data_IF_899205409200
#
_entry.id   IF_899205409200
#
_cell.length_a   1.000
_cell.length_b   1.000
_cell.length_c   1.000
_cell.angle_alpha   90.00
_cell.angle_beta   90.00
_cell.angle_gamma   90.00
#
_symmetry.space_group_name_H-M   'P 1'
#
loop_
_entity.id
_entity.type
_entity.pdbx_description
1 polymer ?
#
# COMPACT_ATOMS: atom_id res chain seq x y z
N UNK A 1 11.47 -14.85 11.64
CA UNK A 1 9.99 -14.45 12.35
C UNK A 1 10.07 -13.34 13.20
N UNK A 2 8.90 -12.16 12.26
CA UNK A 2 8.99 -10.82 12.94
C UNK A 2 7.36 -10.40 13.11
N UNK A 3 7.40 -9.70 14.92
CA UNK A 3 5.70 -8.89 14.64
C UNK A 3 6.20 -7.56 14.60
N UNK A 4 5.47 -7.27 13.75
CA UNK A 4 5.22 -5.71 13.58
C UNK A 4 4.59 -4.86 13.77
N UNK A 5 3.09 -5.34 14.46
CA UNK A 5 2.00 -4.63 14.63
C UNK A 5 1.28 -5.47 15.93
N UNK A 6 0.62 -4.54 16.82
CA UNK A 6 -0.08 -5.12 17.48
C UNK A 6 -1.36 -6.15 17.90
N UNK A 7 -1.59 -6.93 18.77
CA UNK A 7 -2.72 -8.12 18.60
C UNK A 7 -4.01 -7.17 19.35
N UNK A 8 -5.09 -7.13 18.48
CA UNK A 8 -5.97 -6.77 18.57
C UNK A 8 -7.36 -7.49 17.87
N UNK A 9 -8.19 -7.51 18.08
CA UNK A 9 -9.60 -8.45 18.13
C UNK A 9 -10.00 -7.97 16.71
N UNK A 10 -9.96 -7.12 16.01
CA UNK A 10 -10.56 -5.90 14.82
C UNK A 10 -9.23 -5.46 13.60
N UNK A 11 -8.20 -5.23 14.75
CA UNK A 11 -7.48 -4.09 14.47
C UNK A 11 -6.03 -4.55 13.92
N UNK A 12 -5.03 -4.71 12.60
CA UNK A 12 -4.04 -4.70 12.45
C UNK A 12 -3.43 -3.36 12.52
N UNK A 13 -2.70 -2.74 13.83
CA UNK A 13 -2.58 -1.63 13.90
C UNK A 13 -1.03 -1.64 14.66
N UNK A 14 0.09 -0.44 14.23
CA UNK A 14 1.04 -0.10 14.41
C UNK A 14 1.42 1.37 14.09
N UNK A 15 2.11 1.41 15.66
CA UNK A 15 2.88 2.71 15.87
C UNK A 15 4.34 3.01 15.64
N UNK A 16 4.85 2.26 14.84
CA UNK A 16 6.24 2.05 14.31
C UNK A 16 6.23 1.94 12.81
N UNK A 17 7.40 2.76 12.18
CA UNK A 17 8.01 2.87 10.93
C UNK A 17 9.37 2.35 10.71
N UNK A 18 9.21 0.93 10.13
CA UNK A 18 10.72 0.44 9.70
C UNK A 18 10.69 0.25 8.53
N UNK A 19 11.67 1.08 7.99
CA UNK A 19 11.58 0.66 6.28
C UNK A 19 12.12 -0.74 5.69
N UNK A 20 12.66 -1.14 6.45
CA UNK A 20 13.38 -2.47 6.20
C UNK A 20 12.13 -3.57 6.13
N UNK A 21 10.93 -3.46 6.83
CA UNK A 21 10.25 -4.53 7.18
C UNK A 21 8.82 -3.78 5.69
N UNK A 22 8.94 -2.68 5.21
CA UNK A 22 7.99 -2.07 4.74
C UNK A 22 7.42 -3.10 3.45
N UNK A 23 7.87 -4.21 2.51
CA UNK A 23 7.17 -4.93 2.24
C UNK A 23 6.33 -6.37 3.12
N UNK A 24 6.65 -6.14 4.01
CA UNK A 24 5.92 -7.07 5.25
C UNK A 24 4.53 -5.99 5.85
N UNK A 25 5.32 -4.67 5.58
CA UNK A 25 3.81 -3.83 6.42
C UNK A 25 2.75 -3.69 5.32
N UNK A 26 3.37 -3.65 3.80
CA UNK A 26 2.40 -3.42 2.75
C UNK A 26 1.21 -4.59 2.59
N UNK A 27 2.33 -5.62 2.56
CA UNK A 27 1.21 -7.53 2.49
C UNK A 27 0.25 -7.33 3.58
N UNK A 28 0.34 -7.19 4.96
CA UNK A 28 -0.48 -6.83 5.95
C UNK A 28 -1.23 -5.62 5.99
N UNK A 29 -1.48 -4.90 5.37
CA UNK A 29 -2.50 -4.05 5.15
C UNK A 29 -2.65 -3.68 4.00
N UNK A 30 -2.92 -4.59 3.16
CA UNK A 30 -3.59 -4.69 1.88
C UNK A 30 -5.03 -4.70 2.20
N UNK A 31 -5.83 -4.20 0.67
CA UNK A 31 -7.18 -4.51 1.40
C UNK A 31 -8.08 -4.19 -0.45
N UNK A 32 -9.01 -5.50 -0.13
CA UNK A 32 -9.53 -5.34 -1.84
C UNK A 32 -11.33 -5.94 -1.42
N UNK A 33 -11.71 -5.76 -2.44
CA UNK A 33 -13.54 -5.93 -2.67
C UNK A 33 -13.69 -7.21 -3.59
N UNK A 34 -12.85 -7.59 -4.39
CA UNK A 34 -13.21 -8.61 -4.82
C UNK A 34 -13.21 -8.53 -5.96
N UNK A 35 -13.68 -7.35 -6.75
CA UNK A 35 -13.55 -6.43 -8.50
C UNK A 35 -11.90 -6.20 -8.36
N UNK A 36 -11.44 -5.37 -6.97
CA UNK A 36 -10.12 -5.05 -7.04
C UNK A 36 -9.03 -5.26 -5.72
N UNK A 37 -7.60 -5.04 -6.09
CA UNK A 37 -6.93 -4.90 -4.40
C UNK A 37 -5.67 -4.46 -4.67
N UNK A 38 -5.48 -4.10 -3.52
CA UNK A 38 -4.25 -3.63 -3.52
C UNK A 38 -3.58 -3.90 -2.31
N UNK A 39 -1.86 -3.59 -2.72
CA UNK A 39 -0.73 -3.44 -1.33
C UNK A 39 -1.33 -2.43 -0.89
N UNK A 40 -1.14 -2.19 0.71
CA UNK A 40 -0.57 -0.81 1.60
C UNK A 40 0.05 -0.19 1.32
N UNK A 41 0.51 -0.44 0.03
CA UNK A 41 1.19 1.44 -0.29
C UNK A 41 1.04 2.25 0.23
N UNK A 42 2.07 3.16 0.09
CA UNK A 42 1.48 4.96 0.63
C UNK A 42 1.15 5.51 -0.75
N UNK A 43 0.19 6.31 -0.28
CA UNK A 43 -0.04 7.64 -1.35
C UNK A 43 0.99 8.35 -2.07
N UNK A 44 1.35 8.74 -1.01
CA UNK A 44 2.56 9.85 -1.34
C UNK A 44 3.67 8.92 -1.73
N UNK A 45 4.81 9.72 -2.20
CA UNK A 45 5.92 9.53 -2.58
C UNK A 45 6.50 8.51 -1.35
N UNK A 46 7.12 7.55 -2.17
CA UNK A 46 7.87 6.73 -0.97
C UNK A 46 9.04 6.07 -2.41
N UNK A 47 10.48 6.21 -1.44
CA UNK A 47 11.82 6.28 -2.36
C UNK A 47 12.59 4.79 -1.69
N UNK A 48 12.45 4.69 -0.87
CA UNK A 48 12.73 2.99 -0.24
C UNK A 48 11.89 2.23 -1.22
N UNK A 49 12.51 0.97 -0.26
CA UNK A 49 12.38 -0.34 -0.83
C UNK A 49 10.72 -0.53 -0.58
N UNK A 50 9.79 -0.62 -2.22
CA UNK A 50 8.65 -1.30 -1.88
C UNK A 50 8.21 -2.56 -2.69
N UNK A 51 6.79 -2.78 -2.76
CA UNK A 51 6.39 -3.60 -3.82
C UNK A 51 4.80 -3.15 -4.28
N UNK A 52 5.08 -2.05 -5.59
CA UNK A 52 4.11 -1.54 -5.94
C UNK A 52 3.09 -2.06 -6.34
N UNK A 53 1.42 -2.26 -5.71
CA UNK A 53 0.75 -3.57 -6.72
C UNK A 53 -0.33 -3.40 -6.17
N UNK A 54 -1.66 -3.08 -7.21
CA UNK A 54 -2.91 -2.76 -7.85
C UNK A 54 -3.43 -3.72 -8.84
N UNK A 55 -4.65 -4.67 -8.70
CA UNK A 55 -4.68 -5.75 -9.36
C UNK A 55 -6.46 -5.38 -9.47
N UNK A 56 -7.18 -5.86 -10.59
CA UNK A 56 -8.05 -6.00 -11.24
C UNK A 56 -8.24 -7.22 -11.15
N UNK A 57 -9.58 -7.64 -10.34
CA UNK A 57 -9.89 -9.48 -10.61
C UNK A 57 -10.48 -9.56 -12.09
N UNK A 58 -9.65 -11.04 -12.65
CA UNK A 58 -9.96 -11.45 -13.70
C UNK A 58 -8.97 -10.63 -15.17
N UNK A 59 -8.38 -9.71 -14.68
CA UNK A 59 -7.23 -9.18 -15.79
C UNK A 59 -5.55 -9.91 -15.63
N UNK A 60 -5.35 -10.55 -16.32
CA UNK A 60 -3.97 -11.39 -16.44
C UNK A 60 -3.04 -11.27 -17.70
N UNK A 61 -2.36 -11.51 -17.78
CA UNK A 61 -1.41 -11.75 -18.90
C UNK A 61 -0.91 -13.04 -19.26
N UNK A 62 -0.51 -13.40 -20.17
CA UNK A 62 0.06 -15.00 -20.28
C UNK A 62 1.39 -14.79 -20.61
N UNK A 63 2.11 -14.67 -19.64
CA UNK A 63 3.40 -14.35 -19.82
C UNK A 63 4.24 -15.71 -20.72
N UNK A 64 5.50 -15.76 -21.37
CA UNK A 64 5.72 -16.49 -22.35
C UNK A 64 6.64 -17.33 -20.84
N UNK A 65 6.23 -18.50 -21.12
CA UNK A 65 7.02 -19.57 -20.11
C UNK A 65 8.43 -19.67 -20.19
N UNK A 66 9.07 -19.31 -19.42
CA UNK A 66 10.54 -19.25 -19.13
C UNK A 66 11.36 -20.54 -18.01
N UNK A 67 11.34 -21.33 -18.46
CA UNK A 67 12.12 -22.54 -17.82
C UNK A 67 13.61 -22.64 -18.06
N UNK A 68 14.57 -23.83 -16.96
CA UNK A 68 16.19 -23.92 -17.41
C UNK A 68 16.09 -24.95 -18.60
N UNK A 69 15.63 -25.86 -18.53
CA UNK A 69 15.29 -26.87 -19.99
C UNK A 69 13.51 -27.25 -20.69
N UNK A 70 13.58 -27.27 -21.46
CA UNK A 70 12.10 -27.22 -21.90
C UNK A 70 11.74 -28.67 -21.72
N UNK A 71 10.87 -29.41 -21.34
CA UNK A 71 10.29 -30.37 -21.82
C UNK A 71 8.74 -30.82 -22.13
N UNK A 72 8.40 -31.45 -22.91
CA UNK A 72 6.89 -32.55 -23.51
C UNK A 72 5.90 -32.09 -22.82
N UNK A 73 5.05 -31.56 -22.82
CA UNK A 73 3.88 -31.00 -22.49
C UNK A 73 3.64 -29.76 -21.77
N UNK A 74 4.79 -29.12 -21.23
CA UNK A 74 4.79 -27.39 -20.42
C UNK A 74 3.98 -26.91 -21.44
N UNK A 75 3.39 -25.91 -20.80
CA UNK A 75 2.21 -24.77 -21.30
C UNK A 75 3.38 -23.66 -22.06
N UNK A 76 2.47 -23.32 -23.08
CA UNK A 76 2.87 -22.25 -23.46
C UNK A 76 3.19 -20.31 -22.73
N UNK A 77 2.72 -20.61 -21.78
CA UNK A 77 3.09 -19.23 -20.63
C UNK A 77 2.12 -19.82 -19.23
N UNK A 78 2.50 -18.92 -18.56
CA UNK A 78 2.21 -18.93 -17.36
C UNK A 78 1.53 -17.57 -17.05
N UNK A 79 -0.16 -17.43 -16.85
CA UNK A 79 -0.58 -17.27 -16.43
C UNK A 79 -0.76 -16.14 -15.02
N UNK A 80 -0.85 -14.77 -15.22
CA UNK A 80 -0.40 -13.87 -13.71
C UNK A 80 -1.44 -12.95 -14.13
N UNK A 81 -1.99 -12.72 -13.08
CA UNK A 81 -2.51 -11.21 -12.63
C UNK A 81 -1.49 -9.88 -12.70
N UNK A 82 -1.87 -9.10 -13.41
CA UNK A 82 -0.88 -8.23 -13.93
C UNK A 82 -0.93 -6.99 -12.78
N UNK A 83 -0.06 -6.33 -12.30
CA UNK A 83 0.05 -5.09 -11.96
C UNK A 83 -0.88 -3.89 -12.69
N UNK A 84 -1.65 -3.40 -12.06
CA UNK A 84 -2.37 -2.33 -13.40
C UNK A 84 -2.33 -1.09 -13.35
N UNK A 85 -2.50 -0.17 -13.84
CA UNK A 85 -1.91 1.27 -13.37
C UNK A 85 -2.91 1.57 -11.86
N UNK A 86 -2.14 2.60 -11.17
CA UNK A 86 -2.24 2.46 -9.66
C UNK A 86 -2.67 3.96 -10.34
N UNK A 87 -4.18 3.89 -9.31
CA UNK A 87 -4.68 5.06 -8.95
C UNK A 87 -4.41 5.71 -7.48
N UNK A 88 -3.13 5.26 -6.74
CA UNK A 88 -3.01 5.30 -5.61
C UNK A 88 -2.55 6.57 -5.79
N UNK A 89 -1.49 7.18 -6.30
CA UNK A 89 -0.46 8.13 -6.17
C UNK A 89 -1.43 9.44 -5.80
N UNK A 90 -0.97 9.89 -4.77
CA UNK A 90 -1.23 11.57 -4.81
C UNK A 90 0.52 12.37 -4.32
N UNK A 91 0.77 13.07 -5.19
CA UNK A 91 2.52 13.67 -4.74
C UNK A 91 1.86 15.07 -4.52
N UNK A 92 2.25 14.39 -2.45
CA UNK A 92 2.42 15.93 -1.65
C UNK A 92 3.81 16.45 -1.27
N UNK A 93 3.55 17.34 -1.52
CA UNK A 93 4.65 18.93 -0.94
C UNK A 93 4.39 19.45 0.54
N UNK A 94 5.01 20.03 0.74
CA UNK A 94 5.34 21.10 2.06
C UNK A 94 6.48 21.65 1.80
N UNK A 95 5.98 23.63 1.24
CA UNK A 95 6.93 24.09 0.89
C UNK A 95 8.23 23.36 -0.16
N UNK A 96 7.36 23.55 -1.24
CA UNK A 96 8.57 22.59 -2.28
C UNK A 96 9.15 21.26 -2.11
N UNK A 97 8.92 21.06 -0.79
CA UNK A 97 9.95 19.67 -0.48
C UNK A 97 9.10 18.33 -0.39
N UNK A 98 9.51 16.93 -1.28
CA UNK A 98 8.27 15.96 -1.32
C UNK A 98 7.88 15.32 -0.27
N UNK A 99 6.94 15.23 0.70
CA UNK A 99 6.58 13.95 1.25
C UNK A 99 7.30 13.12 1.34
N UNK A 100 8.29 12.14 1.55
CA UNK A 100 9.09 10.56 1.40
C UNK A 100 9.25 10.12 2.77
N UNK A 101 8.82 9.20 3.39
CA UNK A 101 8.84 8.41 4.50
C UNK A 101 10.18 7.50 4.83
N UNK A 102 10.79 7.69 3.81
CA UNK A 102 11.86 6.68 3.09
C UNK A 102 13.38 7.81 3.71
N UNK A 103 13.10 9.09 3.37
CA UNK A 103 14.60 10.29 3.59
C UNK A 103 13.50 10.98 4.55
N UNK A 104 12.55 11.63 4.75
CA UNK A 104 12.00 13.02 5.87
C UNK A 104 12.39 12.56 7.24
N UNK A 105 12.29 13.34 7.98
CA UNK A 105 11.96 13.00 9.51
C UNK A 105 10.28 13.31 9.64
N UNK A 106 9.94 12.64 10.55
CA UNK A 106 8.50 12.43 11.11
C UNK A 106 8.52 11.58 12.48
N UNK A 107 7.43 11.91 13.17
CA UNK A 107 7.10 11.49 14.33
C UNK A 107 5.34 11.35 14.39
N UNK A 108 5.29 10.68 15.68
CA UNK A 108 3.78 9.85 16.29
C UNK A 108 3.26 8.97 15.06
N UNK A 109 3.69 8.32 14.13
CA UNK A 109 3.61 7.14 13.11
C UNK A 109 2.39 6.25 13.84
N UNK A 110 1.34 6.19 13.07
CA UNK A 110 0.32 4.94 13.34
C UNK A 110 -0.21 4.78 11.98
N UNK A 111 -0.27 3.23 11.60
CA UNK A 111 -0.75 2.96 10.88
C UNK A 111 -1.69 1.45 11.56
N UNK A 112 -3.11 1.91 10.67
CA UNK A 112 -3.90 0.88 11.12
C UNK A 112 -5.07 0.16 10.27
N UNK A 113 -5.40 -1.17 9.72
CA UNK A 113 -6.30 -1.73 9.01
C UNK A 113 -7.73 -2.10 9.54
N UNK A 114 -8.64 -1.56 10.14
CA UNK A 114 -9.99 -1.90 10.49
C UNK A 114 -10.54 -3.15 9.47
N UNK A 115 -10.45 -4.01 10.31
CA UNK A 115 -10.77 -5.70 9.56
C UNK A 115 -12.36 -5.59 9.67
N UNK A 116 -13.34 -4.89 10.69
CA UNK A 116 -14.44 -4.78 10.39
C UNK A 116 -14.96 -3.74 9.47
N UNK A 117 -14.66 -2.52 9.08
CA UNK A 117 -15.09 -1.74 8.07
C UNK A 117 -14.31 -2.03 6.87
N UNK A 118 -13.03 -2.80 6.71
CA UNK A 118 -12.46 -2.79 5.82
C UNK A 118 -11.31 -1.23 5.47
N UNK A 119 -11.05 -0.20 6.27
CA UNK A 119 -10.76 0.99 5.98
C UNK A 119 -9.60 1.23 6.66
N UNK A 120 -8.42 1.38 5.65
CA UNK A 120 -6.80 1.71 5.75
C UNK A 120 -6.86 2.97 6.48
N UNK A 121 -5.96 2.79 7.63
CA UNK A 121 -6.03 4.77 8.03
C UNK A 121 -4.46 4.38 8.37
N UNK A 122 -4.11 5.89 8.08
CA UNK A 122 -2.35 6.33 8.42
C UNK A 122 -2.32 7.78 9.02
N UNK A 123 -1.68 7.71 9.65
CA UNK A 123 -1.20 8.99 10.35
C UNK A 123 0.65 9.36 10.89
N UNK A 124 0.94 10.74 10.51
CA UNK A 124 2.08 10.99 10.89
C UNK A 124 2.62 12.11 11.42
N UNK A 125 3.01 12.68 11.62
CA UNK A 125 3.33 14.08 11.90
C UNK A 125 4.67 14.30 10.82
N UNK A 126 4.80 14.71 10.34
CA UNK A 126 5.73 15.24 9.00
C UNK A 126 6.62 16.51 9.90
N UNK A 127 8.01 16.68 10.18
CA UNK A 127 9.17 17.18 10.77
C UNK A 127 9.71 17.66 9.22
N UNK A 128 9.38 19.25 8.96
CA UNK A 128 9.97 19.99 7.88
C UNK A 128 10.67 20.95 8.21
N UNK A 129 11.75 21.49 7.94
CA UNK A 129 12.87 22.56 8.73
C UNK A 129 12.45 23.77 9.63
N UNK A 130 10.95 24.50 9.13
CA UNK A 130 10.23 25.30 9.80
C UNK A 130 8.62 24.82 9.70
N UNK A 131 8.01 23.69 9.54
CA UNK A 131 6.97 23.71 9.42
C UNK A 131 6.82 22.19 9.98
N UNK A 132 5.42 21.79 10.83
CA UNK A 132 4.92 20.48 11.10
C UNK A 132 3.67 19.94 10.31
N UNK A 133 3.66 19.31 9.76
CA UNK A 133 1.86 19.27 8.90
C UNK A 133 1.99 17.56 9.86
N UNK A 134 0.74 17.45 10.57
CA UNK A 134 -0.13 16.43 10.46
C UNK A 134 -0.85 16.26 9.68
N UNK A 135 -0.61 14.66 8.85
CA UNK A 135 -1.24 14.27 7.53
C UNK A 135 -2.06 12.70 8.42
N UNK A 136 -3.31 12.62 8.12
CA UNK A 136 -3.78 11.46 8.23
C UNK A 136 -4.84 10.67 6.75
N UNK A 137 -4.98 9.66 6.31
CA UNK A 137 -4.88 9.22 5.15
C UNK A 137 -6.04 8.33 5.42
N UNK A 138 -7.46 8.24 5.06
CA UNK A 138 -8.01 6.92 4.95
C UNK A 138 -8.44 6.67 3.53
N UNK A 139 -8.51 5.12 3.53
CA UNK A 139 -8.67 4.79 2.40
C UNK A 139 -9.46 3.18 2.53
N UNK A 140 -10.42 2.95 1.66
CA UNK A 140 -10.96 1.82 1.33
C UNK A 140 -11.49 1.49 0.16
N UNK A 141 -11.40 0.26 -0.73
CA UNK A 141 -12.36 -0.29 -1.69
C UNK A 141 -13.35 -0.41 -1.58
N UNK A 142 -14.62 0.21 -2.47
CA UNK A 142 -16.07 0.38 -1.77
C UNK A 142 -16.39 -1.04 -1.86
N UNK A 143 -17.43 -1.73 -0.99
CA UNK A 143 -17.65 -3.18 -0.86
C UNK A 143 -19.30 -2.97 -1.65
N UNK A 144 -19.83 -1.66 -1.70
CA UNK A 144 -20.94 -1.43 -2.78
C UNK A 144 -21.01 -1.16 -4.26
N UNK A 145 -20.09 0.15 -5.00
CA UNK A 145 -19.56 0.74 -5.79
C UNK A 145 -18.33 -0.49 -5.97
N UNK A 146 -18.15 -1.69 -6.57
CA UNK A 146 -17.50 -2.07 -6.79
C UNK A 146 -16.19 -1.44 -7.85
N UNK A 147 -16.38 -0.52 -8.64
CA UNK A 147 -15.66 -0.12 -9.42
C UNK A 147 -14.20 0.79 -8.73
N UNK A 148 -15.08 1.64 -7.26
CA UNK A 148 -14.59 2.88 -6.71
C UNK A 148 -13.34 2.84 -5.72
N UNK A 149 -12.79 3.31 -5.60
CA UNK A 149 -11.53 3.27 -4.48
C UNK A 149 -12.09 4.87 -3.90
N UNK A 150 -11.81 5.24 -2.74
CA UNK A 150 -11.83 6.14 -2.14
C UNK A 150 -10.83 6.71 -1.43
N UNK A 151 -9.89 7.73 -1.28
CA UNK A 151 -8.50 7.69 -0.44
C UNK A 151 -9.52 9.28 -0.08
N UNK A 152 -9.29 9.52 1.30
CA UNK A 152 -9.32 10.80 1.72
C UNK A 152 -7.66 11.19 2.68
N UNK A 153 -7.43 12.36 2.55
CA UNK A 153 -5.99 12.89 2.56
C UNK A 153 -6.50 14.43 3.46
N UNK A 154 -5.88 14.59 4.91
CA UNK A 154 -5.94 15.61 5.60
C UNK A 154 -4.98 15.81 6.22
N UNK A 155 -4.68 17.10 6.31
CA UNK A 155 -3.62 17.96 6.69
C UNK A 155 -3.72 19.20 7.50
N UNK A 156 -3.03 19.04 8.91
CA UNK A 156 -3.38 20.21 9.69
C UNK A 156 -2.00 20.39 10.28
#
# INVERSE_FOLDING_TARGET
MKRTFAVDPWMIATHQFHPEDKRLQESLTAIGNGYMGMRGNFEEQYSGDQLSGTYLGGVWFPDKTRVGWWKNGYPAYFGKAINAPSFLPIRIKVNEQPVDLAKNSFRDFYLALDLHQGLLTRQFIYEGDQVEVRFEFQRFLSNVVKEAALINVKAT
#
